data_IF_951492971234
#
_entry.id   IF_951492971234
#
_cell.length_a   1.000
_cell.length_b   1.000
_cell.length_c   1.000
_cell.angle_alpha   90.00
_cell.angle_beta   90.00
_cell.angle_gamma   90.00
#
_symmetry.space_group_name_H-M   'P 1'
#
loop_
_entity.id
_entity.type
_entity.pdbx_description
1 polymer ?
#
# COMPACT_ATOMS: atom_id res chain seq x y z
N UNK A 1 10.02 -16.98 4.15
CA UNK A 1 9.60 -16.18 4.75
C UNK A 1 9.11 -15.98 6.10
N UNK A 2 8.86 -14.95 7.06
CA UNK A 2 8.14 -15.31 8.44
C UNK A 2 7.84 -13.48 9.27
N UNK A 3 7.17 -13.37 9.74
CA UNK A 3 6.59 -12.50 10.53
C UNK A 3 7.21 -12.61 12.23
N UNK A 4 8.14 -11.67 12.46
CA UNK A 4 8.39 -11.85 14.04
C UNK A 4 7.79 -10.66 14.90
N UNK A 5 7.14 -10.63 15.74
CA UNK A 5 6.71 -9.70 16.69
C UNK A 5 7.72 -9.24 17.30
N UNK A 6 7.94 -8.09 17.55
CA UNK A 6 9.18 -7.90 18.40
C UNK A 6 8.88 -6.85 19.93
N UNK A 7 7.57 -6.02 19.55
CA UNK A 7 6.61 -5.15 20.68
C UNK A 7 5.32 -4.95 20.15
N UNK A 8 4.47 -5.00 21.75
CA UNK A 8 3.00 -4.48 21.66
C UNK A 8 3.13 -3.57 22.51
N UNK A 9 2.77 -2.19 21.79
CA UNK A 9 2.56 -1.27 22.80
C UNK A 9 1.25 -1.27 24.00
N UNK A 10 1.72 -0.52 25.47
CA UNK A 10 0.83 -0.81 26.18
C UNK A 10 -0.04 0.05 26.20
N UNK A 11 -0.46 1.23 25.96
CA UNK A 11 -1.73 1.19 25.56
C UNK A 11 -2.57 1.31 24.40
N UNK A 12 -2.13 0.95 23.69
CA UNK A 12 -2.75 1.13 22.72
C UNK A 12 -2.84 -0.67 21.92
N UNK A 13 -3.01 -0.97 20.97
CA UNK A 13 -2.89 -2.42 20.16
C UNK A 13 -1.41 -1.77 19.14
N UNK A 14 -1.06 -1.05 19.04
CA UNK A 14 -0.21 -1.13 18.22
C UNK A 14 1.25 -2.14 18.30
N UNK A 15 1.80 -2.02 17.20
CA UNK A 15 2.54 -3.38 16.87
C UNK A 15 3.88 -2.91 16.68
N UNK A 16 5.08 -3.29 16.67
CA UNK A 16 6.35 -3.42 15.94
C UNK A 16 7.31 -4.76 15.40
N UNK A 17 7.10 -5.06 14.72
CA UNK A 17 7.42 -6.46 13.88
C UNK A 17 8.89 -6.16 12.80
N UNK A 18 9.29 -7.35 12.47
CA UNK A 18 9.85 -7.75 11.16
C UNK A 18 9.53 -8.44 10.46
N UNK A 19 8.93 -8.16 9.10
CA UNK A 19 9.33 -9.32 8.14
C UNK A 19 10.57 -9.58 7.02
N UNK A 20 10.49 -10.97 7.34
CA UNK A 20 11.96 -11.74 6.93
C UNK A 20 11.80 -11.95 5.47
N UNK A 21 12.34 -11.56 4.33
CA UNK A 21 12.29 -11.95 2.95
C UNK A 21 13.74 -12.08 2.38
N UNK A 22 13.53 -12.55 1.36
CA UNK A 22 15.18 -12.61 0.65
C UNK A 22 15.90 -11.50 0.26
N UNK A 23 14.73 -10.88 0.24
CA UNK A 23 15.60 -9.28 -0.70
C UNK A 23 15.59 -8.47 0.62
N UNK A 24 15.30 -8.89 2.37
CA UNK A 24 16.14 -8.02 3.08
C UNK A 24 14.61 -7.52 4.13
N UNK A 25 15.24 -7.15 4.80
CA UNK A 25 13.84 -7.35 6.43
C UNK A 25 12.83 -5.88 5.71
N UNK A 26 11.74 -5.96 6.43
CA UNK A 26 10.58 -4.85 6.60
C UNK A 26 10.28 -4.92 8.11
N UNK A 27 10.22 -3.63 8.66
CA UNK A 27 10.78 -3.36 9.88
C UNK A 27 8.85 -2.83 9.72
N UNK A 28 8.07 -2.96 10.73
CA UNK A 28 6.56 -2.44 10.99
C UNK A 28 6.31 -1.88 12.06
N UNK A 29 6.05 -0.79 12.22
CA UNK A 29 4.59 0.02 11.43
C UNK A 29 4.94 0.45 9.96
N UNK A 30 4.64 0.03 8.14
CA UNK A 30 5.58 0.55 7.19
C UNK A 30 4.77 0.76 6.46
N UNK A 31 5.45 2.11 5.55
CA UNK A 31 4.53 2.54 4.24
C UNK A 31 5.04 1.67 2.73
N UNK A 32 4.30 1.74 2.14
CA UNK A 32 4.51 1.09 0.84
C UNK A 32 4.52 2.24 -0.08
N UNK A 33 5.26 2.71 -1.01
CA UNK A 33 5.64 3.78 -2.17
C UNK A 33 4.73 2.67 -3.08
N UNK A 34 4.07 3.38 -3.74
CA UNK A 34 3.24 2.53 -4.92
C UNK A 34 3.86 2.67 -6.50
N UNK A 35 4.43 1.98 -7.32
CA UNK A 35 5.20 1.47 -8.37
C UNK A 35 4.33 1.20 -9.16
N UNK A 36 3.48 1.92 -10.14
CA UNK A 36 2.30 1.89 -11.17
C UNK A 36 2.65 1.23 -11.90
N UNK A 37 4.04 1.12 -12.77
CA UNK A 37 4.27 1.12 -13.79
C UNK A 37 6.03 0.80 -13.58
N UNK A 38 6.19 -0.12 -12.86
CA UNK A 38 7.93 -0.35 -12.44
C UNK A 38 8.37 0.43 -11.85
N UNK A 39 7.87 1.82 -11.91
CA UNK A 39 8.21 3.24 -11.42
C UNK A 39 7.38 3.99 -10.22
N UNK A 40 7.98 3.97 -9.16
CA UNK A 40 7.87 5.00 -8.04
C UNK A 40 7.16 6.53 -9.27
N UNK A 41 6.27 7.09 -9.23
CA UNK A 41 6.22 8.60 -9.92
C UNK A 41 6.75 9.30 -9.84
N UNK A 42 8.19 10.30 -10.92
CA UNK A 42 8.60 11.20 -10.53
C UNK A 42 9.96 11.09 -8.97
N UNK A 43 9.95 9.65 -9.28
CA UNK A 43 11.21 9.13 -7.93
C UNK A 43 12.59 8.32 -9.04
N UNK A 44 13.91 8.56 -8.57
CA UNK A 44 14.45 7.68 -9.59
C UNK A 44 14.44 6.10 -8.29
N UNK A 45 15.37 5.28 -8.62
CA UNK A 45 15.39 4.09 -8.20
C UNK A 45 16.50 4.37 -6.76
N UNK A 46 17.73 5.18 -7.23
CA UNK A 46 18.48 5.59 -6.06
C UNK A 46 18.09 6.68 -5.34
N UNK A 47 16.91 6.97 -5.26
CA UNK A 47 16.80 7.90 -4.30
C UNK A 47 15.41 7.49 -3.52
N UNK A 48 15.00 6.33 -3.82
CA UNK A 48 13.67 6.01 -3.41
C UNK A 48 15.02 4.87 -2.06
N UNK A 49 15.97 4.36 -2.57
CA UNK A 49 16.88 3.75 -1.60
C UNK A 49 17.85 4.64 -0.85
N UNK A 50 17.97 5.66 -1.35
CA UNK A 50 19.07 6.22 -0.48
C UNK A 50 18.34 7.61 0.24
N UNK A 51 17.03 8.05 -0.34
CA UNK A 51 17.06 9.40 0.49
C UNK A 51 15.77 9.22 1.16
N UNK A 52 14.74 8.13 0.32
CA UNK A 52 13.48 7.92 0.87
C UNK A 52 13.84 7.23 2.12
N UNK A 53 14.73 5.79 1.59
CA UNK A 53 15.13 4.55 2.47
C UNK A 53 13.82 3.76 2.48
N UNK A 54 13.60 3.29 1.04
CA UNK A 54 11.88 2.16 1.32
C UNK A 54 12.94 1.71 1.30
N UNK A 55 12.22 0.27 2.54
CA UNK A 55 12.14 -1.03 2.80
C UNK A 55 11.69 -1.96 1.80
N UNK A 56 10.32 -1.88 1.32
CA UNK A 56 9.38 -2.53 0.26
C UNK A 56 8.52 -0.76 -0.22
N UNK A 57 8.32 -1.45 -1.96
CA UNK A 57 7.45 -1.11 -2.33
C UNK A 57 6.47 -1.78 -3.36
N UNK A 58 5.65 -1.16 -3.62
CA UNK A 58 3.80 -1.59 -3.95
C UNK A 58 4.49 -1.71 -5.71
N UNK A 59 4.04 -2.91 -6.18
CA UNK A 59 4.16 -2.93 -7.86
C UNK A 59 2.70 -3.42 -8.22
N UNK A 60 2.18 -2.72 -9.38
CA UNK A 60 0.33 -3.15 -9.80
C UNK A 60 1.07 -4.04 -11.04
N UNK A 61 0.58 -5.11 -10.23
CA UNK A 61 -0.11 -6.34 -11.53
C UNK A 61 -1.07 -6.18 -12.64
N UNK A 62 -1.98 -5.29 -12.25
CA UNK A 62 -3.00 -4.80 -13.63
C UNK A 62 -1.55 -4.06 -15.11
N UNK A 63 -1.39 -2.90 -14.34
CA UNK A 63 -0.40 -2.25 -14.96
C UNK A 63 0.60 -2.86 -15.70
N UNK A 64 1.75 -3.89 -15.25
CA UNK A 64 2.30 -4.60 -15.63
C UNK A 64 1.77 -5.34 -16.75
N UNK A 65 1.19 -6.04 -16.31
CA UNK A 65 0.36 -7.40 -17.12
C UNK A 65 0.47 -6.49 -18.74
N UNK A 66 -0.23 -5.27 -18.43
CA UNK A 66 -0.75 -5.26 -20.17
C UNK A 66 0.33 -3.98 -20.32
N UNK A 67 1.60 -3.38 -20.08
CA UNK A 67 2.54 -3.00 -19.86
C UNK A 67 3.50 -2.85 -19.55
N UNK A 68 4.74 -3.34 -19.73
CA UNK A 68 5.36 -4.17 -20.77
C UNK A 68 4.76 -5.40 -21.30
N UNK A 69 4.31 -5.98 -20.03
CA UNK A 69 3.34 -7.40 -20.32
C UNK A 69 4.45 -8.99 -19.69
N UNK A 70 3.69 -9.46 -19.63
CA UNK A 70 4.23 -11.22 -18.97
C UNK A 70 5.79 -11.51 -19.64
N UNK A 71 5.85 -11.83 -21.15
CA UNK A 71 6.79 -11.70 -22.01
C UNK A 71 8.09 -11.21 -21.95
N UNK A 72 7.56 -9.92 -21.84
CA UNK A 72 9.07 -8.83 -21.45
C UNK A 72 9.83 -8.94 -19.82
N UNK A 73 9.04 -9.21 -19.36
CA UNK A 73 8.94 -9.15 -17.91
C UNK A 73 9.68 -10.30 -17.74
N UNK A 74 9.49 -11.61 -17.83
CA UNK A 74 10.07 -12.91 -18.19
C UNK A 74 11.71 -13.08 -18.33
N UNK A 75 11.35 -12.31 -20.04
CA UNK A 75 13.14 -12.61 -20.73
C UNK A 75 13.73 -11.72 -19.89
N UNK A 76 13.57 -10.68 -19.02
CA UNK A 76 14.21 -9.35 -18.37
C UNK A 76 15.26 -10.14 -16.91
N UNK A 77 13.70 -10.97 -16.10
CA UNK A 77 14.68 -11.95 -15.37
C UNK A 77 13.73 -11.33 -13.97
N UNK A 78 12.36 -10.75 -14.32
CA UNK A 78 11.59 -10.67 -12.85
C UNK A 78 11.15 -8.97 -12.94
N UNK A 79 10.76 -8.31 -12.41
CA UNK A 79 10.07 -7.07 -11.99
C UNK A 79 11.46 -6.43 -11.10
N UNK A 80 12.25 -7.00 -10.12
CA UNK A 80 13.35 -6.75 -9.12
C UNK A 80 14.37 -6.12 -10.31
N UNK A 81 14.72 -6.83 -11.14
CA UNK A 81 15.87 -6.84 -12.84
C UNK A 81 15.47 -5.59 -13.48
N UNK A 82 13.91 -5.46 -14.08
CA UNK A 82 13.59 -4.59 -14.55
C UNK A 82 13.53 -3.11 -14.45
N UNK A 83 13.30 -3.13 -13.22
CA UNK A 83 13.35 -1.79 -12.58
C UNK A 83 14.70 -1.39 -11.85
N UNK A 84 15.74 -2.83 -11.63
CA UNK A 84 16.99 -2.19 -10.52
C UNK A 84 16.41 -1.71 -9.09
N UNK A 85 15.61 -2.60 -8.54
CA UNK A 85 14.67 -2.54 -7.27
C UNK A 85 15.38 -4.02 -6.81
N UNK A 86 16.50 -3.53 -5.69
CA UNK A 86 17.00 -4.89 -4.86
C UNK A 86 16.47 -5.17 -3.76
N UNK A 87 15.20 -4.56 -3.48
CA UNK A 87 14.49 -4.78 -2.38
C UNK A 87 13.42 -5.52 -2.19
N UNK A 88 12.47 -5.68 -1.40
CA UNK A 88 11.26 -6.32 -1.28
C UNK A 88 10.24 -5.73 -1.96
N UNK A 89 9.39 -6.54 -3.24
CA UNK A 89 8.24 -5.86 -3.44
C UNK A 89 6.83 -6.47 -3.42
N UNK A 90 5.90 -6.21 -2.75
CA UNK A 90 4.44 -6.72 -3.11
C UNK A 90 3.82 -6.09 -4.18
N UNK A 91 2.99 -7.17 -4.73
CA UNK A 91 2.59 -7.16 -5.92
C UNK A 91 0.80 -6.89 -5.63
N UNK A 92 -0.21 -5.97 -5.78
CA UNK A 92 -1.52 -6.32 -5.89
C UNK A 92 -1.76 -7.50 -6.86
N UNK A 93 -2.95 -7.63 -6.66
CA UNK A 93 -3.48 -8.81 -7.70
C UNK A 93 -4.33 -8.18 -8.89
N UNK A 94 -4.26 -7.17 -9.34
CA UNK A 94 -5.02 -5.99 -10.28
C UNK A 94 -6.68 -5.92 -10.08
N UNK A 95 -6.82 -7.13 -9.43
CA UNK A 95 -8.55 -7.47 -9.70
C UNK A 95 -9.09 -5.59 -8.38
N UNK A 96 -9.00 -5.05 -8.00
CA UNK A 96 -8.78 -3.51 -7.90
C UNK A 96 -8.85 -2.36 -8.88
N UNK A 97 -7.84 -2.67 -9.68
CA UNK A 97 -7.91 -1.81 -10.77
C UNK A 97 -9.03 -2.02 -11.60
N UNK A 98 -8.98 -3.61 -12.34
CA UNK A 98 -10.39 -3.76 -13.07
C UNK A 98 -11.57 -3.37 -12.45
N UNK A 99 -12.07 -3.14 -10.78
CA UNK A 99 -13.01 -2.58 -10.44
C UNK A 99 -13.24 -1.22 -10.68
N UNK A 100 -11.96 -0.52 -10.37
CA UNK A 100 -12.58 1.30 -10.95
C UNK A 100 -12.62 1.30 -12.20
N UNK A 101 -12.48 0.48 -13.31
CA UNK A 101 -13.44 0.70 -14.47
C UNK A 101 -14.91 -0.16 -14.94
N UNK A 102 -15.51 -0.06 -13.61
CA UNK A 102 -16.86 -0.34 -13.29
C UNK A 102 -17.33 -0.46 -15.13
N UNK A 103 -17.65 0.04 -15.91
CA UNK A 103 -17.96 -0.11 -17.28
C UNK A 103 -17.67 -1.40 -18.27
N UNK A 104 -16.75 -1.77 -18.12
CA UNK A 104 -15.49 -2.60 -18.81
C UNK A 104 -15.31 -3.82 -17.83
N UNK A 105 -15.82 -4.42 -17.18
CA UNK A 105 -15.73 -5.26 -16.46
C UNK A 105 -16.66 -6.41 -16.62
N UNK A 106 -16.77 -8.16 -16.39
CA UNK A 106 -17.25 -9.23 -16.11
C UNK A 106 -16.88 -10.18 -15.12
N UNK A 107 -17.20 -9.65 -13.93
CA UNK A 107 -17.16 -11.27 -12.97
C UNK A 107 -17.99 -12.51 -13.56
N UNK A 108 -17.22 -13.57 -12.91
CA UNK A 108 -17.76 -14.93 -13.14
C UNK A 108 -16.62 -15.46 -12.48
N UNK A 109 -17.80 -17.14 -11.73
CA UNK A 109 -17.02 -18.03 -11.43
C UNK A 109 -15.44 -18.18 -11.40
N UNK A 110 -15.20 -18.36 -12.68
CA UNK A 110 -13.80 -18.48 -13.52
C UNK A 110 -12.72 -17.29 -13.21
N UNK A 111 -13.33 -16.00 -12.91
CA UNK A 111 -12.16 -14.69 -12.99
C UNK A 111 -12.98 -13.09 -13.17
N UNK A 112 -12.49 -12.42 -14.02
CA UNK A 112 -13.07 -11.30 -14.27
C UNK A 112 -12.19 -10.98 -15.57
N UNK A 113 -13.38 -10.85 -16.30
CA UNK A 113 -13.01 -10.30 -17.64
C UNK A 113 -13.33 -8.79 -17.68
N UNK A 114 -12.14 -8.27 -18.53
CA UNK A 114 -11.83 -6.94 -18.67
C UNK A 114 -11.47 -6.55 -20.11
N UNK A 115 -11.54 -5.02 -20.33
CA UNK A 115 -11.22 -4.17 -21.50
C UNK A 115 -9.58 -3.29 -20.91
N UNK A 116 -8.55 -3.69 -21.50
CA UNK A 116 -7.44 -2.76 -21.88
C UNK A 116 -7.82 -1.43 -21.70
N UNK A 117 -7.17 -0.14 -20.99
CA UNK A 117 -7.49 1.08 -21.13
C UNK A 117 -6.12 1.24 -21.65
N UNK A 118 -5.56 0.26 -21.99
CA UNK A 118 -4.51 1.36 -22.96
C UNK A 118 -4.59 1.09 -24.75
N UNK A 119 -5.50 0.05 -25.38
CA UNK A 119 -5.88 -0.45 -26.34
C UNK A 119 -7.57 -0.86 -26.76
N UNK A 120 -8.39 -0.90 -25.39
CA UNK A 120 -9.48 -1.67 -25.49
C UNK A 120 -9.17 -3.15 -25.78
N UNK A 121 -8.34 -4.54 -26.13
CA UNK A 121 -7.88 -5.59 -25.94
C UNK A 121 -8.46 -5.98 -24.64
N UNK A 122 -9.34 -7.14 -25.05
CA UNK A 122 -10.25 -8.41 -23.90
C UNK A 122 -9.04 -9.06 -23.23
N UNK A 123 -9.13 -9.08 -22.04
CA UNK A 123 -8.61 -9.99 -20.84
C UNK A 123 -9.32 -10.62 -20.46
N UNK A 124 -8.58 -11.84 -19.14
CA UNK A 124 -9.44 -12.48 -18.46
C UNK A 124 -8.12 -12.70 -17.31
N UNK A 125 -8.40 -12.14 -16.30
CA UNK A 125 -8.05 -12.53 -15.06
C UNK A 125 -8.46 -13.30 -14.48
N UNK A 126 -7.76 -14.83 -13.91
CA UNK A 126 -8.07 -16.24 -13.24
C UNK A 126 -7.46 -16.23 -11.77
N UNK A 127 -7.92 -16.78 -10.76
CA UNK A 127 -6.92 -16.90 -9.67
C UNK A 127 -5.74 -17.79 -9.83
N UNK A 128 -5.53 -18.61 -10.64
CA UNK A 128 -4.37 -18.86 -11.39
C UNK A 128 -3.79 -18.28 -11.99
N UNK A 129 -3.77 -17.14 -13.42
CA UNK A 129 -3.73 -16.54 -14.35
C UNK A 129 -2.97 -14.87 -13.72
N UNK A 130 -3.19 -14.63 -12.60
CA UNK A 130 -3.21 -13.83 -11.42
C UNK A 130 -1.54 -14.18 -10.56
N UNK A 131 -1.48 -15.65 -10.48
CA UNK A 131 -0.40 -16.31 -9.63
C UNK A 131 0.84 -16.55 -10.40
N UNK A 132 0.93 -17.03 -11.90
CA UNK A 132 1.45 -16.99 -12.73
C UNK A 132 1.96 -15.76 -12.97
N UNK A 133 1.02 -15.06 -13.30
CA UNK A 133 1.76 -12.96 -13.64
C UNK A 133 2.30 -12.99 -12.04
N UNK A 134 2.37 -12.39 -11.34
CA UNK A 134 3.20 -12.33 -9.78
C UNK A 134 4.51 -13.56 -9.20
N UNK A 135 4.34 -14.35 -10.40
CA UNK A 135 5.27 -15.94 -10.38
C UNK A 135 6.16 -15.15 -11.50
N UNK A 136 6.05 -14.81 -12.56
CA UNK A 136 6.57 -13.85 -13.62
C UNK A 136 7.42 -12.60 -13.26
N UNK A 137 6.32 -11.82 -12.54
CA UNK A 137 7.07 -10.28 -11.33
C UNK A 137 8.11 -10.77 -10.82
N UNK A 138 8.05 -11.96 -9.65
CA UNK A 138 9.18 -12.36 -8.99
C UNK A 138 8.84 -11.30 -8.04
N UNK A 139 7.42 -10.95 -7.13
CA UNK A 139 7.50 -10.16 -6.60
C UNK A 139 7.65 -10.91 -5.24
N UNK A 140 8.22 -10.49 -3.83
CA UNK A 140 8.32 -11.23 -2.92
C UNK A 140 6.98 -11.18 -2.15
N UNK A 141 5.97 -10.80 -1.44
CA UNK A 141 4.16 -10.43 -1.59
C UNK A 141 3.19 -10.44 -2.47
N UNK A 142 2.70 -11.77 -2.68
CA UNK A 142 1.92 -12.04 -3.95
C UNK A 142 0.76 -11.54 -3.13
N UNK A 143 -0.13 -11.26 -3.83
CA UNK A 143 -1.73 -10.56 -3.13
C UNK A 143 -2.58 -11.63 -4.12
N UNK A 144 -3.86 -12.30 -3.50
CA UNK A 144 -4.70 -12.84 -4.32
C UNK A 144 -5.51 -12.31 -4.84
N UNK A 145 -6.44 -12.79 -5.78
CA UNK A 145 -7.16 -11.92 -6.32
C UNK A 145 -8.62 -11.97 -5.33
N UNK A 146 -9.38 -11.08 -5.72
CA UNK A 146 -10.60 -10.97 -4.80
C UNK A 146 -11.41 -9.80 -5.63
N UNK A 147 -12.84 -10.09 -5.02
CA UNK A 147 -14.38 -9.47 -5.47
C UNK A 147 -14.08 -8.25 -4.37
N UNK A 148 -13.78 -7.18 -4.74
CA UNK A 148 -14.05 -5.98 -3.45
C UNK A 148 -15.41 -5.33 -4.06
N UNK A 149 -16.63 -5.49 -3.69
CA UNK A 149 -18.47 -4.91 -4.14
C UNK A 149 -17.60 -3.05 -3.48
N UNK A 150 -18.34 -2.60 -4.44
CA UNK A 150 -18.70 -1.15 -4.15
C UNK A 150 -19.37 -0.65 -3.10
N UNK A 151 -18.99 0.55 -2.37
CA UNK A 151 -19.61 1.12 -1.44
C UNK A 151 -20.87 2.48 -1.99
N UNK A 152 -21.57 2.50 -1.45
CA UNK A 152 -22.62 1.35 -0.68
C UNK A 152 -22.96 0.26 -1.45
N UNK A 153 -22.97 -1.13 -0.50
CA UNK A 153 -23.67 -2.47 -0.88
C UNK A 153 -24.83 -2.87 -0.09
N UNK A 154 -25.59 -3.66 -0.81
CA UNK A 154 -26.84 -4.29 0.30
C UNK A 154 -25.83 -5.82 0.66
N UNK A 155 -26.16 -6.23 1.67
CA UNK A 155 -25.55 -7.80 2.52
C UNK A 155 -25.64 -8.42 1.59
N UNK A 156 -26.65 -9.21 1.27
CA UNK A 156 -26.56 -9.97 0.19
C UNK A 156 -25.51 -10.04 -1.07
N UNK A 157 -25.30 -8.93 -1.75
CA UNK A 157 -24.56 -8.54 -2.61
C UNK A 157 -23.05 -8.47 -1.98
N UNK A 158 -23.06 -8.09 -0.70
CA UNK A 158 -21.33 -8.31 -0.11
C UNK A 158 -21.34 -9.44 -0.11
N UNK A 159 -22.21 -10.53 0.68
CA UNK A 159 -22.15 -11.75 0.62
C UNK A 159 -21.94 -12.36 -0.61
N UNK A 160 -22.17 -12.56 -1.63
CA UNK A 160 -22.26 -13.00 -2.96
C UNK A 160 -20.55 -12.87 -3.18
N UNK A 161 -20.24 -11.27 -3.00
CA UNK A 161 -18.71 -11.01 -3.08
C UNK A 161 -18.11 -12.20 -3.08
N UNK A 162 -18.07 -12.31 -0.86
CA UNK A 162 -17.17 -12.85 -0.03
C UNK A 162 -17.33 -14.43 -0.87
N UNK A 163 -18.45 -15.01 -1.11
CA UNK A 163 -18.45 -16.21 -1.42
C UNK A 163 -17.26 -16.42 -2.82
N UNK A 164 -17.36 -15.68 -4.08
CA UNK A 164 -16.78 -15.22 -4.88
C UNK A 164 -15.15 -15.62 -4.34
N UNK A 165 -14.82 -14.08 -3.55
CA UNK A 165 -13.63 -14.10 -2.99
C UNK A 165 -12.48 -15.41 -2.57
N UNK A 166 -13.54 -16.00 -1.46
CA UNK A 166 -13.15 -17.70 -1.12
C UNK A 166 -12.57 -18.79 -2.08
N UNK A 167 -13.76 -18.56 -2.89
CA UNK A 167 -13.24 -19.53 -3.94
C UNK A 167 -12.57 -19.55 -4.74
N UNK A 168 -12.21 -17.99 -5.06
CA UNK A 168 -10.79 -17.51 -5.82
C UNK A 168 -9.61 -17.75 -4.71
N UNK A 169 -9.93 -17.47 -3.88
CA UNK A 169 -8.17 -17.39 -3.17
C UNK A 169 -8.00 -19.34 -2.71
N UNK A 170 -9.34 -20.10 -2.72
CA UNK A 170 -8.80 -21.54 -2.71
C UNK A 170 -7.67 -22.23 -3.88
N UNK A 171 -8.84 -21.36 -5.18
CA UNK A 171 -7.91 -21.79 -6.36
C UNK A 171 -6.71 -21.42 -6.64
N UNK A 172 -6.20 -19.81 -6.24
CA UNK A 172 -5.13 -19.06 -6.33
C UNK A 172 -3.93 -19.81 -5.12
N UNK A 173 -4.48 -20.49 -3.82
CA UNK A 173 -3.76 -21.42 -2.87
C UNK A 173 -3.17 -22.68 -3.06
N UNK A 174 -4.46 -23.39 -3.89
CA UNK A 174 -3.85 -24.35 -5.11
C UNK A 174 -2.91 -24.10 -6.02
N UNK A 175 -3.02 -23.69 -6.95
CA UNK A 175 -1.76 -23.41 -7.96
C UNK A 175 -0.69 -22.48 -7.45
N UNK A 176 -0.66 -21.72 -6.43
CA UNK A 176 0.61 -21.08 -5.79
C UNK A 176 1.26 -22.33 -5.47
N UNK A 177 0.78 -23.17 -4.52
CA UNK A 177 1.32 -24.72 -3.71
C UNK A 177 1.66 -25.91 -5.30
N UNK A 178 1.27 -25.60 -6.48
CA UNK A 178 1.64 -26.21 -7.36
C UNK A 178 2.45 -25.54 -8.45
N UNK A 179 3.25 -24.19 -7.95
CA UNK A 179 4.20 -23.59 -8.88
C UNK A 179 5.06 -23.21 -7.96
N UNK A 180 6.43 -23.13 -8.72
CA UNK A 180 7.61 -22.71 -8.11
C UNK A 180 8.19 -21.30 -8.50
N UNK A 181 8.52 -20.78 -7.70
CA UNK A 181 9.46 -19.62 -7.50
C UNK A 181 10.54 -19.54 -8.89
N UNK A 182 10.19 -18.38 -9.76
CA UNK A 182 11.23 -18.32 -10.76
C UNK A 182 12.63 -17.86 -11.34
N UNK A 183 12.86 -17.01 -9.48
CA UNK A 183 13.52 -16.56 -9.81
C UNK A 183 14.94 -16.55 -8.22
N UNK A 184 14.69 -17.65 -8.13
CA UNK A 184 15.72 -18.42 -6.74
C UNK A 184 15.63 -17.71 -5.58
N UNK A 185 14.18 -17.30 -5.00
CA UNK A 185 13.82 -16.65 -3.48
C UNK A 185 12.63 -16.99 -3.55
N UNK A 186 11.84 -17.32 -2.30
CA UNK A 186 11.24 -17.55 -1.46
C UNK A 186 9.66 -16.29 -1.86
N UNK A 187 8.82 -16.31 -2.38
CA UNK A 187 7.63 -15.66 -2.19
C UNK A 187 6.04 -16.19 -1.15
N UNK A 188 5.39 -15.69 -0.94
CA UNK A 188 4.07 -15.75 -0.01
C UNK A 188 3.02 -15.22 -1.16
N UNK A 189 1.95 -15.98 -0.92
CA UNK A 189 0.35 -15.64 -1.41
C UNK A 189 -0.25 -15.66 -0.61
N UNK A 190 -0.44 -14.13 -0.38
CA UNK A 190 -1.55 -13.31 0.59
C UNK A 190 -3.02 -13.05 0.77
N UNK A 191 -3.78 -13.92 1.51
CA UNK A 191 -5.49 -13.64 1.34
C UNK A 191 -5.57 -12.03 1.81
N UNK A 192 -7.20 -11.77 0.86
CA UNK A 192 -7.87 -10.71 1.28
C UNK A 192 -8.46 -10.72 1.98
N UNK A 193 -9.19 -10.67 3.17
CA UNK A 193 -10.22 -10.18 3.74
C UNK A 193 -11.40 -9.54 3.61
N UNK A 194 -12.56 -9.37 3.03
CA UNK A 194 -13.45 -9.19 2.12
C UNK A 194 -14.51 -9.01 2.91
N UNK A 195 -15.82 -8.27 2.71
CA UNK A 195 -16.95 -8.10 3.86
C UNK A 195 -18.17 -6.60 3.51
N UNK A 196 -17.07 -6.26 2.60
CA UNK A 196 -17.94 -4.62 3.47
C UNK A 196 -18.01 -3.90 4.64
N UNK A 197 -19.08 -3.62 4.84
CA UNK A 197 -19.12 -2.70 6.55
C UNK A 197 -20.09 -4.12 7.09
N UNK A 198 -19.98 -5.24 6.86
CA UNK A 198 -21.31 -5.60 7.17
C UNK A 198 -20.04 -6.65 8.43
N UNK A 199 -20.19 -6.87 9.75
CA UNK A 199 -19.49 -6.96 10.91
C UNK A 199 -19.73 -8.65 10.90
N UNK A 200 -20.41 -9.88 10.63
CA UNK A 200 -20.92 -11.12 10.43
C UNK A 200 -19.98 -11.93 9.36
N UNK A 201 -19.75 -10.88 8.10
CA UNK A 201 -19.24 -11.05 7.02
C UNK A 201 -17.98 -10.84 6.88
N UNK A 202 -17.32 -9.99 8.01
CA UNK A 202 -15.91 -9.75 8.18
C UNK A 202 -15.08 -10.75 8.95
N UNK A 203 -16.00 -11.06 10.33
CA UNK A 203 -15.34 -11.94 10.70
C UNK A 203 -15.41 -13.54 9.85
N UNK A 204 -16.23 -14.12 9.37
CA UNK A 204 -16.34 -14.73 8.59
C UNK A 204 -15.08 -15.02 7.54
N UNK A 205 -15.21 -13.91 7.36
CA UNK A 205 -13.75 -13.99 5.62
C UNK A 205 -12.25 -13.80 6.46
N UNK A 206 -12.28 -13.46 7.66
CA UNK A 206 -11.43 -13.65 8.18
C UNK A 206 -10.75 -14.74 9.30
N UNK A 207 -11.50 -15.31 9.69
CA UNK A 207 -11.42 -16.83 9.86
C UNK A 207 -11.21 -17.77 8.83
N UNK A 208 -11.65 -17.75 8.15
CA UNK A 208 -11.34 -18.78 6.92
C UNK A 208 -10.16 -18.26 6.15
N UNK A 209 -9.61 -16.83 6.14
CA UNK A 209 -8.26 -16.92 5.99
C UNK A 209 -7.22 -17.34 6.77
N UNK A 210 -7.54 -17.22 7.98
CA UNK A 210 -6.46 -17.93 9.06
C UNK A 210 -6.22 -19.10 9.02
N UNK A 211 -6.91 -20.25 8.30
CA UNK A 211 -6.65 -21.30 8.21
C UNK A 211 -5.03 -21.52 7.11
N UNK A 212 -4.84 -20.87 6.48
CA UNK A 212 -4.11 -20.64 5.25
C UNK A 212 -2.69 -20.34 5.56
N UNK A 213 -2.70 -19.75 7.83
CA UNK A 213 -1.04 -19.43 8.19
C UNK A 213 -0.49 -18.88 7.18
N UNK A 214 -1.11 -17.77 6.31
CA UNK A 214 0.77 -17.10 5.88
C UNK A 214 0.95 -15.87 6.79
N UNK A 215 2.01 -15.66 6.76
CA UNK A 215 3.11 -14.40 7.26
C UNK A 215 1.96 -13.30 7.15
N UNK A 216 1.52 -12.80 6.66
CA UNK A 216 0.70 -12.01 5.94
C UNK A 216 -0.48 -12.30 5.69
N UNK A 217 -1.71 -11.26 6.57
CA UNK A 217 -2.85 -11.21 6.22
C UNK A 217 -3.51 -9.85 5.86
N UNK A 218 -4.28 -9.66 4.43
CA UNK A 218 -4.87 -8.22 4.16
C UNK A 218 -5.91 -8.13 4.53
N UNK A 219 -6.54 -6.39 4.57
CA UNK A 219 -7.84 -6.24 4.73
C UNK A 219 -8.18 -5.67 3.66
N UNK A 220 -9.22 -5.96 2.44
CA UNK A 220 -9.88 -5.06 1.48
C UNK A 220 -10.77 -4.75 1.72
N UNK A 221 -11.08 -3.89 0.70
CA UNK A 221 -12.75 -3.44 0.64
C UNK A 221 -13.27 -2.29 1.63
N UNK A 222 -12.02 -1.77 1.66
CA UNK A 222 -11.87 -0.61 2.93
C UNK A 222 -11.47 0.41 2.59
N UNK A 223 -11.72 1.96 2.33
CA UNK A 223 -11.46 3.18 1.88
C UNK A 223 -11.70 3.55 0.67
N UNK A 224 -13.05 2.99 0.09
CA UNK A 224 -13.33 3.10 -0.82
C UNK A 224 -15.03 3.67 -0.89
N UNK A 225 -15.20 4.63 -0.34
CA UNK A 225 -15.85 5.84 0.19
C UNK A 225 -17.09 5.78 1.09
N UNK A 226 -16.78 4.57 2.28
CA UNK A 226 -17.24 4.57 3.77
C UNK A 226 -16.69 5.55 4.56
N UNK A 227 -17.45 6.31 5.10
CA UNK A 227 -17.22 7.11 6.22
C UNK A 227 -15.52 6.75 7.26
N UNK A 228 -14.97 7.54 7.90
CA UNK A 228 -14.06 7.48 8.71
C UNK A 228 -14.15 6.51 9.80
N UNK A 229 -15.24 6.79 10.71
CA UNK A 229 -15.75 5.94 11.49
C UNK A 229 -16.21 4.66 11.29
N UNK A 230 -16.74 4.51 10.02
CA UNK A 230 -16.74 2.56 9.63
C UNK A 230 -15.47 2.17 9.27
N UNK A 231 -14.62 2.73 8.57
CA UNK A 231 -13.53 2.88 8.68
C UNK A 231 -12.88 2.08 9.65
N UNK A 232 -12.88 3.16 10.70
CA UNK A 232 -11.93 2.66 12.30
C UNK A 232 -12.86 1.22 12.84
N UNK A 233 -14.11 1.66 13.04
CA UNK A 233 -14.65 0.40 13.47
C UNK A 233 -14.12 -0.96 12.82
N UNK A 234 -14.09 -1.09 11.62
CA UNK A 234 -14.12 -1.94 11.01
C UNK A 234 -12.70 -2.77 10.88
N UNK A 235 -11.89 -1.97 11.29
CA UNK A 235 -10.35 -2.39 11.25
C UNK A 235 -9.83 -2.54 12.39
N UNK A 236 -10.87 -2.10 13.26
CA UNK A 236 -10.22 -2.62 15.05
C UNK A 236 -11.37 -4.14 15.24
N UNK A 237 -12.40 -4.02 14.60
CA UNK A 237 -13.12 -5.64 14.36
C UNK A 237 -12.41 -6.49 14.08
N UNK A 238 -11.24 -5.84 12.81
CA UNK A 238 -10.87 -7.00 11.88
C UNK A 238 -9.10 -7.28 12.79
N UNK A 239 -8.87 -6.75 13.29
CA UNK A 239 -7.56 -6.84 14.04
C UNK A 239 -8.14 -7.77 15.49
N UNK A 240 -9.33 -7.31 15.77
CA UNK A 240 -9.09 -8.63 17.16
C UNK A 240 -9.16 -10.38 16.65
N UNK A 241 -9.78 -10.21 15.06
CA UNK A 241 -9.93 -12.14 14.90
C UNK A 241 -9.01 -12.18 14.07
N UNK A 242 -7.65 -11.21 13.96
CA UNK A 242 -6.73 -11.81 13.22
C UNK A 242 -5.45 -12.39 14.28
N UNK A 243 -4.86 -13.20 13.60
CA UNK A 243 -3.71 -13.89 14.29
C UNK A 243 -2.70 -12.47 14.63
N UNK A 244 -2.15 -12.83 16.13
CA UNK A 244 -0.94 -11.88 16.11
C UNK A 244 0.43 -12.33 15.55
N UNK A 245 0.56 -13.54 15.29
CA UNK A 245 1.67 -14.32 14.26
C UNK A 245 2.01 -14.11 13.00
N UNK A 246 0.63 -13.44 12.75
CA UNK A 246 0.52 -12.57 10.74
C UNK A 246 1.33 -11.18 11.04
N UNK A 247 1.67 -10.50 10.14
CA UNK A 247 1.66 -9.42 9.81
C UNK A 247 0.05 -8.51 9.39
N UNK A 248 -0.48 -7.64 9.67
CA UNK A 248 -1.65 -7.21 9.08
C UNK A 248 -1.50 -5.82 8.33
N UNK A 249 -1.84 -6.17 6.85
CA UNK A 249 -1.87 -5.28 5.65
C UNK A 249 -3.57 -4.30 5.76
N UNK A 250 -3.30 -3.06 5.94
CA UNK A 250 -4.68 -2.45 5.42
C UNK A 250 -4.08 -2.12 4.18
N UNK A 251 -5.07 -2.29 3.25
CA UNK A 251 -4.70 -2.14 1.50
C UNK A 251 -5.54 -0.59 1.02
N UNK A 252 -4.54 0.18 0.70
CA UNK A 252 -5.23 1.34 0.35
C UNK A 252 -5.64 2.78 0.82
N UNK A 253 -5.39 2.40 2.36
CA UNK A 253 -5.57 3.72 3.53
C UNK A 253 -4.53 4.69 3.40
N UNK A 254 -4.43 5.89 3.24
CA UNK A 254 -3.07 6.52 3.15
C UNK A 254 -3.61 8.08 3.32
N UNK A 255 -4.19 8.55 4.48
CA UNK A 255 -3.98 10.04 4.80
C UNK A 255 -3.00 9.80 6.53
N UNK A 256 -2.15 10.47 7.02
CA UNK A 256 -1.33 10.60 7.64
C UNK A 256 -1.84 10.22 8.93
N UNK A 257 -3.09 10.94 9.43
CA UNK A 257 -4.19 10.30 10.68
C UNK A 257 -4.65 9.26 10.16
N UNK A 258 -5.13 8.84 9.39
CA UNK A 258 -5.28 7.44 9.40
C UNK A 258 -4.52 6.19 9.49
N UNK A 259 -3.45 6.75 8.38
CA UNK A 259 -2.58 5.13 9.47
C UNK A 259 -1.94 5.42 10.53
N UNK A 260 -1.73 6.67 11.43
CA UNK A 260 -1.45 6.40 12.52
C UNK A 260 -2.68 5.88 13.40
N UNK A 261 -3.72 6.48 13.06
CA UNK A 261 -5.11 5.62 14.25
C UNK A 261 -5.36 3.84 13.67
N UNK A 262 -4.66 3.28 12.19
CA UNK A 262 -4.82 2.25 11.90
C UNK A 262 -3.71 1.64 12.28
N UNK A 263 -2.41 2.33 12.73
CA UNK A 263 -1.42 1.75 14.11
C UNK A 263 -1.74 1.47 15.32
N UNK A 264 -2.72 2.37 15.96
CA UNK A 264 -3.40 2.18 17.04
C UNK A 264 -4.12 0.95 17.17
N UNK A 265 -4.81 0.42 16.18
CA UNK A 265 -5.82 -0.35 15.63
C UNK A 265 -4.91 -2.10 15.69
N UNK A 266 -3.37 -1.50 15.38
CA UNK A 266 -2.55 -3.18 15.38
C UNK A 266 -2.51 -3.32 13.96
N UNK A 267 -2.63 -2.62 12.92
CA UNK A 267 -2.37 -2.51 11.79
C UNK A 267 -0.71 -2.36 11.16
N UNK A 268 0.18 -3.38 10.47
CA UNK A 268 1.20 -3.12 10.37
C UNK A 268 1.76 -2.79 8.99
N UNK A 269 1.44 -3.01 8.07
CA UNK A 269 1.92 -2.80 6.50
C UNK A 269 0.41 -1.64 6.58
N UNK A 270 1.03 -0.65 5.27
CA UNK A 270 0.29 0.32 4.43
C UNK A 270 0.74 0.51 3.17
N UNK A 271 -0.50 0.70 1.96
CA UNK A 271 -0.08 1.89 0.80
C UNK A 271 -0.78 2.49 0.66
N UNK A 272 -0.67 3.74 -0.53
CA UNK A 272 -1.16 4.67 -0.80
C UNK A 272 -1.16 5.51 -1.99
N UNK A 273 -1.98 5.70 -2.63
CA UNK A 273 -1.07 6.95 -3.94
C UNK A 273 -1.37 8.16 -3.79
N UNK A 274 -1.27 8.35 -2.59
CA UNK A 274 -1.89 9.21 -1.85
C UNK A 274 -0.56 10.53 -1.65
N UNK A 275 0.62 10.02 -1.14
CA UNK A 275 1.56 11.15 -0.78
C UNK A 275 1.86 10.89 -2.59
N UNK A 276 2.35 10.60 -3.37
CA UNK A 276 2.65 10.94 -4.41
C UNK A 276 1.91 11.39 -5.10
N UNK A 277 0.52 11.47 -5.46
CA UNK A 277 -0.24 11.84 -6.04
C UNK A 277 -0.13 13.37 -6.05
N UNK A 278 -0.56 13.28 -4.30
CA UNK A 278 -0.75 15.13 -3.98
C UNK A 278 0.39 15.79 -4.25
N UNK A 279 1.73 14.99 -4.02
CA UNK A 279 3.22 15.86 -4.21
C UNK A 279 2.89 16.46 -5.73
N UNK A 280 2.69 15.89 -6.48
CA UNK A 280 2.58 16.54 -8.36
C UNK A 280 1.45 17.54 -8.17
N UNK A 281 0.41 17.34 -7.81
CA UNK A 281 -0.63 18.31 -7.40
C UNK A 281 0.01 19.91 -6.26
N UNK A 282 0.87 19.67 -5.64
CA UNK A 282 1.59 20.78 -4.99
C UNK A 282 0.92 21.11 -3.49
N UNK A 283 0.48 19.78 -3.41
CA UNK A 283 -0.19 19.32 -1.90
C UNK A 283 0.83 18.28 -1.07
N UNK A 284 1.58 18.97 0.30
CA UNK A 284 3.04 18.51 0.69
C UNK A 284 2.42 18.30 1.92
N UNK A 285 3.00 17.01 2.81
CA UNK A 285 2.67 16.66 3.66
C UNK A 285 4.13 16.62 4.55
N UNK A 286 3.76 17.47 6.20
CA UNK A 286 5.05 18.17 6.87
C UNK A 286 4.77 17.93 7.87
N UNK A 287 5.98 18.03 9.10
CA UNK A 287 6.01 17.83 10.67
C UNK A 287 5.05 18.94 11.20
N UNK A 288 4.94 20.19 10.33
CA UNK A 288 4.34 21.13 10.77
C UNK A 288 2.55 21.09 10.54
N UNK A 289 2.26 20.06 9.47
CA UNK A 289 1.35 20.43 8.43
C UNK A 289 1.07 20.28 7.34
N UNK A 290 -0.32 20.36 6.35
CA UNK A 290 -0.29 20.31 5.41
C UNK A 290 -0.41 21.51 4.64
N UNK A 291 0.50 22.00 3.87
CA UNK A 291 0.62 22.45 3.02
C UNK A 291 0.49 22.52 1.56
N UNK A 292 -0.06 23.63 0.83
CA UNK A 292 -0.28 24.05 -0.54
C UNK A 292 0.97 24.89 -1.16
N UNK A 293 1.69 24.30 -1.64
CA UNK A 293 2.69 25.23 -2.10
C UNK A 293 2.78 26.22 -3.24
N UNK A 294 1.25 26.33 -3.87
CA UNK A 294 1.58 27.13 -4.94
C UNK A 294 0.93 28.59 -4.33
N UNK A 295 -0.04 28.10 -2.86
CA UNK A 295 -0.52 29.18 -2.35
C UNK A 295 0.76 30.94 -2.45
N UNK A 296 0.35 32.18 -2.88
CA UNK A 296 1.24 33.19 -2.71
C UNK A 296 2.12 33.92 -1.80
N UNK A 297 1.66 32.80 -0.30
CA UNK A 297 2.61 33.58 0.96
C UNK A 297 3.93 32.64 0.99
N UNK A 298 3.76 31.94 0.16
CA UNK A 298 5.21 30.61 0.19
C UNK A 298 5.99 31.54 -0.97
N UNK A 299 6.10 32.77 -1.64
CA UNK A 299 6.97 33.55 -2.53
C UNK A 299 7.87 34.03 -2.19
N UNK A 300 8.08 34.50 -0.92
CA UNK A 300 9.08 34.88 0.14
C UNK A 300 9.54 34.53 1.12
N UNK A 301 8.70 32.91 1.10
CA UNK A 301 9.36 32.13 2.06
C UNK A 301 10.80 31.41 1.48
N UNK A 302 12.00 32.01 2.49
CA UNK A 302 12.73 31.12 2.06
C UNK A 302 13.57 29.82 2.85
N UNK A 303 12.51 29.99 4.43
CA UNK A 303 13.01 28.58 4.69
C UNK A 303 12.73 27.22 3.98
N UNK A 304 13.44 26.07 4.27
CA UNK A 304 13.49 24.84 4.21
C UNK A 304 11.76 24.60 3.82
N UNK A 305 11.44 23.13 2.83
CA UNK A 305 10.18 22.76 3.08
C UNK A 305 9.75 22.39 4.18
N UNK A 306 10.79 21.18 5.04
CA UNK A 306 10.11 20.72 6.38
C UNK A 306 11.88 20.25 7.16
N UNK A 307 12.42 21.15 7.85
CA UNK A 307 13.35 20.82 8.60
C UNK A 307 12.94 19.71 9.72
N UNK A 308 11.70 19.62 9.90
CA UNK A 308 11.62 17.94 10.71
C UNK A 308 11.99 16.51 10.06
N UNK A 309 12.38 16.23 9.15
CA UNK A 309 12.57 15.06 8.54
C UNK A 309 13.85 15.62 7.78
N UNK A 310 14.44 14.11 7.70
CA UNK A 310 16.25 13.74 7.21
C UNK A 310 15.99 13.55 5.95
N UNK A 311 15.12 14.52 5.30
CA UNK A 311 15.89 14.41 3.57
C UNK A 311 15.72 15.66 3.02
N UNK A 312 17.68 15.39 2.45
CA UNK A 312 18.32 15.89 1.82
C UNK A 312 16.98 17.42 0.97
N UNK A 313 16.61 16.74 0.03
CA UNK A 313 15.68 17.49 -1.22
C UNK A 313 14.57 18.63 0.19
N UNK A 314 14.38 18.33 1.43
CA UNK A 314 13.19 18.76 1.83
C UNK A 314 13.90 19.87 2.40
N UNK A 315 15.38 20.25 2.89
CA UNK A 315 16.14 20.89 3.65
C UNK A 315 17.06 21.34 3.17
N UNK A 316 17.41 21.46 1.50
CA UNK A 316 18.27 21.83 0.87
C UNK A 316 17.46 22.92 -0.13
N UNK A 317 16.00 22.88 -0.54
CA UNK A 317 15.22 23.99 -0.99
C UNK A 317 14.06 24.42 -0.49
N UNK A 318 14.53 25.96 -0.64
CA UNK A 318 13.25 26.81 -0.30
C UNK A 318 11.96 26.60 -0.58
N UNK A 319 10.78 26.91 0.15
CA UNK A 319 9.44 27.07 0.03
C UNK A 319 9.37 27.98 -1.34
N UNK A 320 9.94 29.02 -1.18
CA UNK A 320 9.81 30.15 -2.52
C UNK A 320 10.42 29.41 -3.80
N UNK A 321 11.49 28.58 -3.51
CA UNK A 321 11.96 28.20 -4.79
C UNK A 321 11.03 26.61 -5.36
N UNK A 322 10.71 25.78 -4.76
CA UNK A 322 9.74 24.98 -4.68
C UNK A 322 8.57 25.40 -5.16
N UNK A 323 7.71 26.81 -4.68
CA UNK A 323 6.42 27.69 -5.18
C UNK A 323 6.89 27.99 -6.95
N UNK A 324 8.18 28.56 -7.07
CA UNK A 324 8.55 29.42 -8.55
C UNK A 324 8.13 28.09 -9.22
N UNK A 325 9.04 27.00 -9.07
CA UNK A 325 8.81 25.56 -10.01
C UNK A 325 7.59 25.17 -9.99
N UNK A 326 6.64 25.15 -9.47
CA UNK A 326 4.83 24.66 -9.42
C UNK A 326 4.45 25.41 -9.88
N UNK A 327 4.96 26.93 -9.88
CA UNK A 327 4.02 27.72 -10.68
C UNK A 327 4.36 28.30 -12.21
N UNK A 328 5.89 27.94 -12.61
CA UNK A 328 6.33 27.88 -13.63
C UNK A 328 6.14 26.51 -14.44
N UNK A 329 6.02 25.42 -13.84
CA UNK A 329 5.68 24.19 -14.54
C UNK A 329 6.35 22.99 -14.79
N UNK A 330 7.47 23.72 -13.95
CA UNK A 330 8.55 22.52 -14.22
C UNK A 330 8.03 20.79 -13.47
N UNK A 331 9.04 19.84 -13.78
CA UNK A 331 8.88 18.94 -13.63
C UNK A 331 9.51 18.31 -12.00
N UNK A 332 10.90 19.64 -12.08
CA UNK A 332 11.74 19.01 -11.28
C UNK A 332 10.89 19.44 -9.57
N UNK A 333 9.82 20.22 -9.68
CA UNK A 333 8.93 20.78 -8.73
C UNK A 333 8.11 19.81 -8.14
N UNK A 334 7.80 18.88 -9.28
CA UNK A 334 6.85 17.37 -8.97
C UNK A 334 7.43 16.46 -8.25
N UNK A 335 9.10 16.24 -8.95
CA UNK A 335 10.21 15.44 -8.09
C UNK A 335 10.63 15.71 -6.58
N UNK A 336 10.82 17.07 -6.39
CA UNK A 336 11.14 17.66 -5.54
C UNK A 336 9.90 17.52 -4.64
N UNK A 337 8.45 17.50 -4.60
CA UNK A 337 7.64 17.43 -3.68
C UNK A 337 7.50 16.07 -3.26
N UNK A 338 7.22 15.03 -4.41
CA UNK A 338 7.29 13.56 -4.64
C UNK A 338 8.26 12.83 -3.54
N UNK A 339 9.75 13.28 -3.65
CA UNK A 339 10.67 12.92 -2.29
C UNK A 339 10.02 13.47 -0.48
N UNK A 340 10.01 14.89 -0.85
CA UNK A 340 9.22 15.14 0.04
C UNK A 340 8.08 14.16 1.15
N UNK A 341 7.38 14.01 0.36
CA UNK A 341 5.61 13.37 0.76
C UNK A 341 6.49 12.14 0.75
N UNK A 342 6.94 11.49 0.30
CA UNK A 342 7.40 9.54 0.54
C UNK A 342 7.99 9.90 2.24
N UNK A 343 9.39 10.41 1.98
CA UNK A 343 10.21 10.45 3.18
C UNK A 343 9.25 11.21 4.42
N UNK A 344 8.18 12.13 4.20
CA UNK A 344 7.43 12.11 5.31
C UNK A 344 6.63 10.89 5.76
N UNK A 345 5.84 10.59 4.58
CA UNK A 345 5.38 8.96 4.99
C UNK A 345 6.10 8.00 5.78
N UNK A 346 7.52 7.48 5.44
CA UNK A 346 7.93 6.90 5.58
C UNK A 346 8.99 7.32 7.15
N UNK A 347 9.02 8.48 7.46
CA UNK A 347 9.14 8.90 8.87
C UNK A 347 7.87 9.18 9.65
N UNK A 348 6.74 9.46 9.65
CA UNK A 348 5.87 9.37 10.19
C UNK A 348 5.80 7.46 10.63
N UNK A 349 5.91 6.47 10.17
CA UNK A 349 6.03 5.19 10.82
C UNK A 349 7.13 5.11 11.02
N UNK A 350 7.98 5.47 10.97
CA UNK A 350 9.39 5.26 11.85
C UNK A 350 9.84 5.62 13.14
N UNK A 351 8.91 6.95 13.57
CA UNK A 351 8.95 7.55 14.41
C UNK A 351 7.80 6.92 15.43
N UNK A 352 6.90 6.26 15.13
CA UNK A 352 5.39 5.45 15.07
C UNK A 352 6.21 4.17 15.83
N UNK A 353 6.90 3.56 15.04
CA UNK A 353 7.46 2.26 15.71
C UNK A 353 8.54 2.82 16.73
N UNK A 354 9.30 3.74 16.98
CA UNK A 354 9.81 4.10 17.63
C UNK A 354 9.39 4.39 19.38
N UNK A 355 8.11 4.72 19.37
CA UNK A 355 7.63 5.46 20.03
C UNK A 355 6.64 4.05 20.51
N UNK A 356 6.44 2.94 19.59
CA UNK A 356 5.91 1.52 20.12
C UNK A 356 7.02 1.50 20.91
N UNK A 357 8.07 1.22 21.00
CA UNK A 357 9.42 0.56 21.69
C UNK A 357 9.28 0.95 23.15
N UNK A 358 9.41 2.55 23.28
CA UNK A 358 9.17 2.87 24.50
C UNK A 358 8.10 3.01 25.20
N UNK A 359 6.83 2.31 24.34
CA UNK A 359 5.39 2.63 25.22
C UNK A 359 4.87 4.31 25.29
N UNK A 360 5.36 4.77 24.34
CA UNK A 360 4.88 6.24 23.94
C UNK A 360 4.10 6.56 22.96
N UNK A 361 3.56 5.82 22.27
CA UNK A 361 2.46 5.89 20.64
C UNK A 361 1.72 6.67 20.96
N UNK A 362 0.64 6.35 21.62
CA UNK A 362 -0.89 6.74 22.40
C UNK A 362 -0.73 8.59 22.39
N UNK A 363 0.61 8.64 23.14
CA UNK A 363 0.52 9.87 24.06
C UNK A 363 1.23 10.87 22.54
N UNK A 364 1.98 10.22 21.45
CA UNK A 364 2.88 10.88 20.96
C UNK A 364 1.72 11.07 19.41
N UNK A 365 0.80 10.05 19.51
CA UNK A 365 -0.16 9.98 18.28
C UNK A 365 -1.28 11.18 18.55
N UNK A 366 -1.65 11.31 20.00
CA UNK A 366 -2.36 12.18 20.55
C UNK A 366 -2.17 13.64 20.21
N UNK A 367 -0.39 14.12 19.93
CA UNK A 367 0.19 15.37 20.07
C UNK A 367 0.13 15.40 18.74
N UNK A 368 0.53 14.42 17.72
CA UNK A 368 1.26 15.25 16.60
C UNK A 368 -0.04 15.23 15.54
N UNK A 369 -0.90 14.47 15.75
CA UNK A 369 -2.53 14.32 15.45
C UNK A 369 -2.88 15.63 15.10
N UNK A 370 -2.46 16.95 15.97
CA UNK A 370 -3.32 18.19 16.40
C UNK A 370 -2.38 18.67 15.25
N UNK A 371 -1.09 19.03 15.25
CA UNK A 371 0.04 19.08 14.19
C UNK A 371 -0.50 18.73 12.78
N UNK A 372 -0.32 17.64 12.32
CA UNK A 372 -0.02 17.22 10.98
C UNK A 372 -1.18 17.11 10.20
N UNK A 373 -2.71 17.48 10.74
CA UNK A 373 -3.98 17.56 10.39
C UNK A 373 -4.17 18.89 10.23
N UNK A 374 -3.22 20.44 10.56
CA UNK A 374 -3.37 21.68 10.09
C UNK A 374 -3.22 21.93 9.01
N UNK A 375 -4.16 22.58 7.86
CA UNK A 375 -3.74 23.53 6.76
C UNK A 375 -2.92 24.47 6.78
N UNK A 376 -1.51 24.41 6.60
CA UNK A 376 -0.63 25.65 6.33
C UNK A 376 -0.87 26.70 5.71
#
# INVERSE_FOLDING_TARGET
MQFELLKTDKESSARAGIIHTDHGDIHTPIFMPVGTQASVKAVHQSELESIIKAQIILGNTYHLFLRPGNEILNRVGGLHSFMNWKKPILTDSGGYQVFSLSARRKVKAEGVYFSSHIDGSKHLFTPESVVDTQRILGSDIMMALDECPAYPCTKPAARKSLEITKAWLERGIAHFKNTEPLYGHDQIFVPIAQGSIYDDLRIESLQFNGQFKTPVQAIGGLSVGEPAEDLYRLVHLSTQHMSVDNARYLMGVGTPANILECISAGIDMFDCVLPSRNARHGILFTTQGIMNIRNKKWKDDFKPIDEGIQCPTSNNHSKAYLRHLFVSGEILGMQIATLQNLSFYLHLVSQAREMIFIDKFQEWKNAILQVINQRL
#
